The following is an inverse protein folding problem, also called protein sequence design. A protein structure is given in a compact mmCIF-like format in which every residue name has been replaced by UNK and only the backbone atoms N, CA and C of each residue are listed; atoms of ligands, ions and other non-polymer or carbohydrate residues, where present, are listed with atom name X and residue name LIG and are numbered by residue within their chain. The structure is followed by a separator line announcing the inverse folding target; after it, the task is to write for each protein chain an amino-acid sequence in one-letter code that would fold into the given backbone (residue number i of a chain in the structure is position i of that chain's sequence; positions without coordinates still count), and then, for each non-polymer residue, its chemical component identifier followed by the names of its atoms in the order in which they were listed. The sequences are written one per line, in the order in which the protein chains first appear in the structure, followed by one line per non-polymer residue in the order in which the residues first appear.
data_IF_924403924764
#
_entry.id   IF_924403924764
#
_cell.length_a   1.000
_cell.length_b   1.000
_cell.length_c   1.000
_cell.angle_alpha   90.00
_cell.angle_beta   90.00
_cell.angle_gamma   90.00
#
_symmetry.space_group_name_H-M   'P 1'
#
loop_
_entity.id
_entity.type
_entity.pdbx_description
1 polymer ?
#
# COMPACT_ATOMS: atom_id res chain seq x y z
N UNK A 1 9.37 -17.82 -3.35
CA UNK A 1 9.50 -15.73 -2.55
C UNK A 1 10.05 -15.12 -3.61
N UNK A 2 8.76 -14.31 -4.70
CA UNK A 2 9.33 -12.92 -5.15
C UNK A 2 10.26 -12.20 -5.30
N UNK A 3 9.73 -11.34 -4.48
CA UNK A 3 10.09 -10.26 -2.90
C UNK A 3 12.05 -10.66 -2.76
N UNK A 4 12.32 -11.69 -2.24
CA UNK A 4 13.63 -11.86 -1.85
C UNK A 4 14.35 -12.55 -2.95
N UNK A 5 14.00 -12.11 -4.12
CA UNK A 5 15.06 -12.65 -5.43
C UNK A 5 14.88 -12.18 -6.23
N UNK A 6 14.26 -11.04 -6.62
CA UNK A 6 14.11 -9.59 -7.60
C UNK A 6 13.49 -8.23 -6.78
N UNK A 7 13.35 -8.28 -5.66
CA UNK A 7 12.87 -7.26 -5.23
C UNK A 7 11.36 -6.58 -4.95
N UNK A 8 10.49 -7.37 -5.88
CA UNK A 8 9.45 -7.52 -6.01
C UNK A 8 8.30 -8.68 -5.99
N UNK A 9 7.24 -7.96 -5.25
CA UNK A 9 6.43 -9.00 -4.54
C UNK A 9 5.46 -9.60 -5.19
N UNK A 10 4.97 -9.24 -6.53
CA UNK A 10 4.01 -9.34 -7.49
C UNK A 10 3.96 -10.81 -7.68
N UNK A 11 3.10 -11.75 -7.91
CA UNK A 11 2.62 -13.16 -8.52
C UNK A 11 1.89 -12.82 -9.38
N UNK A 12 1.58 -14.21 -10.44
CA UNK A 12 1.27 -14.04 -11.74
C UNK A 12 -0.49 -14.11 -11.31
N UNK A 13 -0.90 -14.35 -10.36
CA UNK A 13 -2.16 -13.37 -10.45
C UNK A 13 -2.73 -11.95 -9.70
N UNK A 14 -1.32 -11.28 -9.21
CA UNK A 14 -1.69 -10.53 -8.27
C UNK A 14 -0.43 -9.91 -8.30
N UNK A 15 -0.97 -8.02 -8.94
CA UNK A 15 0.35 -6.64 -9.30
C UNK A 15 0.12 -6.32 -7.85
N UNK A 16 1.56 -6.74 -7.31
CA UNK A 16 1.82 -5.50 -6.04
C UNK A 16 2.12 -3.93 -6.63
N UNK A 17 1.62 -3.16 -6.78
CA UNK A 17 2.07 -2.06 -7.23
C UNK A 17 3.17 -1.20 -6.28
N UNK A 18 3.98 -0.87 -6.89
CA UNK A 18 4.95 0.21 -6.06
C UNK A 18 4.28 1.17 -5.85
N UNK A 19 4.60 2.19 -4.23
CA UNK A 19 4.36 2.82 -3.50
C UNK A 19 5.17 3.95 -4.15
N UNK A 20 3.76 5.06 -4.45
CA UNK A 20 3.88 6.21 -4.81
C UNK A 20 3.06 7.26 -3.87
N UNK A 21 3.77 8.69 -4.53
CA UNK A 21 2.58 9.82 -3.26
C UNK A 21 1.55 10.38 -4.35
N UNK A 22 1.19 9.86 -5.48
CA UNK A 22 0.23 10.28 -5.94
C UNK A 22 -0.85 9.04 -5.74
N UNK A 23 -1.17 7.72 -5.86
CA UNK A 23 -1.67 7.34 -5.60
C UNK A 23 -1.93 6.35 -4.33
N UNK A 24 -0.74 6.41 -3.79
CA UNK A 24 -0.83 5.83 -2.70
C UNK A 24 -0.83 4.10 -2.53
N UNK A 25 -0.38 3.66 -3.59
CA UNK A 25 -1.24 2.10 -3.85
C UNK A 25 -1.02 1.32 -2.26
N UNK A 26 -1.69 0.56 -2.02
CA UNK A 26 -1.59 -0.46 -0.63
C UNK A 26 -1.96 -1.74 -0.82
N UNK A 27 -1.45 -2.94 -0.54
CA UNK A 27 -1.51 -3.94 -0.45
C UNK A 27 -2.28 -4.52 1.10
N UNK A 28 -3.60 -4.37 0.55
CA UNK A 28 -4.26 -5.04 1.84
C UNK A 28 -4.18 -6.80 2.26
N UNK A 29 -4.06 -6.92 3.05
CA UNK A 29 -4.21 -8.87 3.00
C UNK A 29 -5.20 -8.64 4.13
N UNK A 30 -6.38 -9.33 4.09
CA UNK A 30 -7.48 -10.21 4.71
C UNK A 30 -8.21 -11.23 3.90
N UNK A 31 -9.45 -11.43 4.22
CA UNK A 31 -9.97 -12.19 3.44
C UNK A 31 -10.02 -11.99 1.44
N UNK A 32 -10.08 -11.13 1.06
CA UNK A 32 -9.72 -10.93 -0.20
C UNK A 32 -8.82 -9.86 -0.08
N UNK A 33 -7.87 -10.39 -0.62
CA UNK A 33 -6.42 -9.55 -0.83
C UNK A 33 -6.48 -9.14 -1.94
N UNK A 34 -6.20 -7.49 -2.12
CA UNK A 34 -6.10 -6.62 -3.14
C UNK A 34 -5.26 -5.58 -2.95
N UNK A 35 -4.93 -4.44 -3.95
CA UNK A 35 -4.45 -3.36 -3.89
C UNK A 35 -5.28 -2.27 -4.10
N UNK A 36 -5.26 -1.92 -3.08
CA UNK A 36 -6.41 -0.27 -2.54
C UNK A 36 -5.37 1.21 -2.74
N UNK A 37 -5.88 1.50 -3.44
CA UNK A 37 -5.70 3.19 -3.74
C UNK A 37 -5.32 4.00 -2.32
N UNK A 38 -4.59 4.65 -1.97
CA UNK A 38 -4.89 5.33 -0.60
C UNK A 38 -5.69 5.02 0.49
N UNK A 39 -5.80 4.02 0.85
CA UNK A 39 -6.50 2.93 1.66
C UNK A 39 -6.94 4.07 3.23
N UNK A 40 -6.52 4.41 3.87
CA UNK A 40 -6.43 5.15 4.89
C UNK A 40 -5.92 7.45 4.44
N UNK A 41 -6.62 7.48 3.15
CA UNK A 41 -6.47 9.30 2.66
C UNK A 41 -7.31 9.43 3.60
N UNK A 42 -8.03 9.79 4.22
CA UNK A 42 -9.15 10.52 5.13
C UNK A 42 -8.56 10.56 6.82
N UNK A 43 -7.75 9.59 7.10
CA UNK A 43 -6.96 9.54 8.44
C UNK A 43 -5.93 10.49 7.98
N UNK A 44 -5.17 10.29 7.07
CA UNK A 44 -3.76 11.09 6.99
C UNK A 44 -3.59 12.47 7.29
N UNK A 45 -4.35 13.41 6.69
CA UNK A 45 -3.87 14.85 7.18
C UNK A 45 -4.50 14.91 8.67
N UNK A 46 -5.17 14.35 9.32
CA UNK A 46 -5.91 14.30 10.89
C UNK A 46 -4.57 14.05 11.81
N UNK A 47 -3.63 12.73 11.68
CA UNK A 47 -2.79 12.05 11.65
C UNK A 47 -1.15 13.14 12.33
N UNK A 48 -0.88 13.89 10.84
CA UNK A 48 0.19 14.79 10.55
C UNK A 48 -0.22 15.68 11.56
N UNK A 49 -1.93 16.45 11.86
CA UNK A 49 -2.11 17.49 12.71
C UNK A 49 -1.97 17.32 14.17
N UNK A 50 -1.66 15.68 15.02
CA UNK A 50 -1.47 15.44 15.82
C UNK A 50 -0.14 15.62 16.11
N UNK A 51 0.92 15.38 15.53
CA UNK A 51 2.55 15.10 15.87
C UNK A 51 3.02 16.55 15.65
N UNK A 52 2.49 17.98 15.48
CA UNK A 52 3.02 18.81 15.65
C UNK A 52 2.49 20.19 17.01
N UNK A 53 2.08 19.17 17.67
CA UNK A 53 2.07 20.11 18.80
C UNK A 53 3.29 19.65 20.28
#
# INVERSE_FOLDING_TARGET
MNFARTGNPSTDSLDWLAYNTTSRPTMVFDAHTRVVSDLRGDLRPHIIALTIW
#
